data_IF_844836744186
#
_entry.id   IF_844836744186
#
_cell.length_a   1.000
_cell.length_b   1.000
_cell.length_c   1.000
_cell.angle_alpha   90.00
_cell.angle_beta   90.00
_cell.angle_gamma   90.00
#
_symmetry.space_group_name_H-M   'P 1'
#
loop_
_entity.id
_entity.type
_entity.pdbx_description
1 polymer ?
#
# COMPACT_ATOMS: atom_id res chain seq x y z
N UNK A 1 17.44 -25.66 -20.43
CA UNK A 1 17.02 -24.77 -19.35
C UNK A 1 16.13 -26.03 -18.33
N UNK A 2 15.62 -27.05 -18.81
CA UNK A 2 14.83 -27.63 -17.38
C UNK A 2 15.90 -28.08 -16.52
N UNK A 3 17.16 -28.69 -16.87
CA UNK A 3 18.39 -29.33 -16.67
C UNK A 3 19.42 -28.00 -15.96
N UNK A 4 18.84 -26.65 -16.19
CA UNK A 4 19.63 -25.47 -15.35
C UNK A 4 18.43 -24.74 -14.75
N UNK A 5 18.45 -25.43 -12.99
CA UNK A 5 17.57 -25.18 -12.25
C UNK A 5 18.24 -23.42 -11.79
N UNK A 6 19.40 -23.57 -12.04
CA UNK A 6 20.17 -22.20 -11.87
C UNK A 6 20.07 -21.10 -12.36
N UNK A 7 19.19 -20.73 -13.46
CA UNK A 7 19.39 -20.25 -14.10
C UNK A 7 17.49 -19.15 -14.00
N UNK A 8 17.50 -18.28 -13.47
CA UNK A 8 15.83 -17.65 -13.18
C UNK A 8 15.24 -17.47 -14.35
N UNK A 9 13.85 -17.23 -14.62
CA UNK A 9 12.97 -17.39 -15.10
C UNK A 9 11.95 -16.10 -14.86
N UNK A 10 12.34 -15.69 -15.67
CA UNK A 10 10.75 -14.47 -15.87
C UNK A 10 9.56 -14.64 -16.94
N UNK A 11 8.40 -14.56 -15.88
CA UNK A 11 7.11 -15.09 -16.35
C UNK A 11 6.45 -12.98 -16.58
N UNK A 12 6.13 -13.06 -17.91
CA UNK A 12 5.26 -11.96 -18.17
C UNK A 12 4.26 -12.43 -19.21
N UNK A 13 3.30 -10.68 -19.58
CA UNK A 13 2.51 -10.93 -20.42
C UNK A 13 2.61 -10.12 -21.77
N UNK A 14 2.48 -11.36 -22.62
CA UNK A 14 2.69 -10.44 -24.01
C UNK A 14 4.11 -11.39 -24.84
N UNK A 15 4.02 -11.20 -26.50
CA UNK A 15 4.86 -11.71 -26.98
C UNK A 15 6.02 -10.44 -27.14
N UNK A 16 6.09 -9.60 -27.26
CA UNK A 16 6.82 -8.08 -27.08
C UNK A 16 7.44 -8.31 -26.08
N UNK A 17 7.07 -8.40 -24.89
CA UNK A 17 7.61 -8.28 -23.29
C UNK A 17 8.41 -9.87 -23.30
N UNK A 18 8.41 -10.41 -23.74
CA UNK A 18 8.97 -11.91 -23.53
C UNK A 18 10.36 -11.82 -24.66
N UNK A 19 9.86 -11.42 -25.86
CA UNK A 19 11.03 -11.02 -26.78
C UNK A 19 12.61 -10.39 -26.69
N UNK A 20 11.66 -9.14 -25.60
CA UNK A 20 12.29 -8.06 -25.00
C UNK A 20 13.41 -8.79 -24.34
N UNK A 21 12.85 -9.36 -23.31
CA UNK A 21 13.61 -10.57 -22.35
C UNK A 21 14.63 -10.96 -23.11
N UNK A 22 14.09 -11.95 -23.64
CA UNK A 22 15.24 -12.82 -24.38
C UNK A 22 16.70 -12.14 -24.79
N UNK A 23 16.17 -11.04 -25.95
CA UNK A 23 17.18 -10.25 -26.61
C UNK A 23 18.08 -9.54 -25.38
N UNK A 24 18.03 -9.65 -24.41
CA UNK A 24 18.48 -8.72 -23.51
C UNK A 24 19.63 -10.12 -22.26
N UNK A 25 19.58 -11.46 -22.90
CA UNK A 25 19.88 -12.29 -22.28
C UNK A 25 19.09 -12.39 -20.93
N UNK A 26 17.73 -12.01 -20.34
CA UNK A 26 17.24 -12.81 -19.70
C UNK A 26 16.03 -13.98 -20.13
N UNK A 27 16.21 -15.08 -19.69
CA UNK A 27 15.26 -16.01 -19.93
C UNK A 27 14.12 -16.20 -18.98
N UNK A 28 12.98 -16.21 -20.42
CA UNK A 28 12.04 -15.49 -20.28
C UNK A 28 10.91 -16.49 -20.63
N UNK A 29 9.77 -17.04 -20.16
CA UNK A 29 8.50 -17.12 -20.45
C UNK A 29 6.95 -16.41 -20.51
N UNK A 30 6.78 -16.08 -21.76
CA UNK A 30 5.42 -15.01 -21.69
C UNK A 30 4.08 -16.00 -21.97
N UNK A 31 3.20 -15.10 -21.64
CA UNK A 31 1.78 -15.78 -21.98
C UNK A 31 1.08 -14.63 -22.17
N UNK A 32 -0.43 -15.07 -22.98
CA UNK A 32 -1.03 -14.13 -23.27
C UNK A 32 -2.05 -13.11 -22.20
N UNK A 33 -1.24 -13.45 -21.23
CA UNK A 33 -2.28 -12.80 -20.34
C UNK A 33 -1.91 -12.99 -18.80
N UNK A 34 -2.18 -12.40 -18.04
CA UNK A 34 -1.12 -12.80 -16.54
C UNK A 34 -2.31 -13.43 -15.75
N UNK A 35 -3.42 -14.15 -16.09
CA UNK A 35 -4.38 -15.23 -15.20
C UNK A 35 -3.84 -16.68 -15.95
N UNK A 36 -2.96 -16.59 -17.27
CA UNK A 36 -2.62 -17.63 -18.05
C UNK A 36 -1.64 -18.78 -17.83
N UNK A 37 -0.69 -18.43 -16.27
CA UNK A 37 0.04 -19.23 -15.76
C UNK A 37 -0.39 -19.90 -14.75
N UNK A 38 -1.82 -20.19 -14.36
CA UNK A 38 -2.59 -21.27 -13.81
C UNK A 38 -4.10 -21.58 -14.66
N UNK A 39 -4.46 -22.80 -14.15
CA UNK A 39 -5.67 -23.51 -14.41
C UNK A 39 -6.42 -23.01 -13.05
N UNK A 40 -7.62 -22.50 -13.76
CA UNK A 40 -9.01 -22.61 -12.24
C UNK A 40 -9.94 -23.61 -12.77
N UNK A 41 -10.26 -24.75 -11.38
CA UNK A 41 -11.17 -25.33 -11.31
C UNK A 41 -12.61 -24.99 -10.94
N UNK A 42 -13.68 -25.07 -11.37
CA UNK A 42 -14.85 -24.52 -11.08
C UNK A 42 -15.46 -25.60 -10.66
N UNK A 43 -16.74 -25.35 -9.76
CA UNK A 43 -17.68 -26.61 -9.51
C UNK A 43 -18.54 -26.40 -11.07
N UNK A 44 -19.97 -27.11 -10.95
CA UNK A 44 -20.84 -27.25 -11.57
C UNK A 44 -21.87 -26.09 -11.66
N UNK A 45 -21.67 -25.21 -10.65
CA UNK A 45 -22.25 -23.54 -10.68
C UNK A 45 -21.28 -22.70 -10.91
N UNK A 46 -20.00 -22.73 -11.13
CA UNK A 46 -19.52 -22.03 -12.03
C UNK A 46 -18.60 -20.97 -10.94
N UNK A 47 -18.53 -21.71 -9.76
CA UNK A 47 -18.21 -21.06 -8.82
C UNK A 47 -16.35 -21.86 -8.64
N UNK A 48 -15.30 -20.41 -8.38
CA UNK A 48 -13.93 -21.34 -8.50
C UNK A 48 -13.89 -21.74 -7.08
N UNK A 49 -13.67 -23.15 -7.03
CA UNK A 49 -13.43 -23.68 -6.41
C UNK A 49 -11.64 -24.30 -6.37
N UNK A 50 -10.59 -24.63 -6.90
CA UNK A 50 -9.62 -24.67 -6.79
C UNK A 50 -8.43 -23.74 -7.83
N UNK A 51 -7.44 -23.64 -7.92
CA UNK A 51 -6.34 -23.09 -8.73
C UNK A 51 -5.28 -24.04 -8.88
N UNK A 52 -4.58 -24.27 -9.87
CA UNK A 52 -2.99 -25.02 -9.74
C UNK A 52 -2.03 -24.72 -10.85
N UNK A 53 -0.79 -24.27 -10.58
CA UNK A 53 -0.40 -23.99 -11.58
C UNK A 53 -0.03 -24.79 -12.93
N UNK A 54 -0.43 -23.68 -14.11
CA UNK A 54 -0.48 -24.41 -15.61
C UNK A 54 0.48 -25.26 -15.80
N UNK A 55 -0.06 -26.96 -16.25
CA UNK A 55 1.08 -28.07 -16.55
C UNK A 55 2.23 -28.02 -17.05
N UNK A 56 2.50 -26.66 -18.17
CA UNK A 56 3.75 -26.92 -18.94
C UNK A 56 4.57 -25.78 -18.18
N UNK A 57 4.12 -25.44 -17.06
CA UNK A 57 5.08 -24.70 -16.32
C UNK A 57 5.81 -25.31 -15.24
N UNK A 58 4.71 -26.83 -14.66
CA UNK A 58 5.59 -27.33 -13.78
C UNK A 58 7.54 -27.68 -13.93
N UNK A 59 7.10 -28.45 -15.10
CA UNK A 59 8.91 -29.00 -15.29
C UNK A 59 9.97 -28.07 -15.06
N UNK A 60 9.45 -26.46 -15.02
CA UNK A 60 10.58 -25.72 -14.67
C UNK A 60 10.79 -25.10 -13.41
N UNK A 61 9.71 -25.92 -12.00
CA UNK A 61 9.24 -24.72 -11.09
C UNK A 61 10.43 -25.49 -10.27
N UNK A 62 11.06 -26.60 -10.08
CA UNK A 62 11.62 -26.70 -8.51
C UNK A 62 13.05 -26.66 -8.48
N UNK A 63 13.36 -26.18 -7.02
CA UNK A 63 14.56 -24.98 -7.08
C UNK A 63 14.95 -24.11 -7.77
N UNK A 64 14.29 -23.31 -8.69
CA UNK A 64 14.59 -22.03 -9.46
C UNK A 64 13.94 -21.19 -8.80
N UNK A 65 14.82 -19.92 -9.29
CA UNK A 65 13.86 -18.81 -8.77
C UNK A 65 13.01 -17.79 -10.00
N UNK A 66 12.38 -17.25 -9.57
CA UNK A 66 11.52 -16.91 -10.94
C UNK A 66 11.18 -15.21 -10.27
N UNK A 67 11.45 -14.62 -11.47
CA UNK A 67 10.91 -13.09 -11.28
C UNK A 67 9.60 -12.94 -12.13
N UNK A 68 8.81 -12.18 -11.64
CA UNK A 68 7.42 -11.74 -11.81
C UNK A 68 7.57 -10.15 -12.51
N UNK A 69 7.36 -9.95 -14.40
CA UNK A 69 7.12 -8.70 -14.76
C UNK A 69 6.20 -8.61 -15.43
N UNK A 70 4.95 -8.33 -14.52
CA UNK A 70 3.49 -8.53 -14.91
C UNK A 70 3.51 -6.62 -15.24
N UNK A 71 2.88 -6.02 -16.24
CA UNK A 71 2.16 -4.51 -16.29
C UNK A 71 2.17 -3.92 -15.19
N UNK A 72 2.56 -2.46 -15.43
CA UNK A 72 2.20 -1.66 -14.34
C UNK A 72 0.99 -0.92 -15.37
N UNK A 73 -0.41 -1.59 -15.07
CA UNK A 73 -1.90 -0.83 -14.61
C UNK A 73 -1.76 0.58 -14.54
N UNK A 74 -2.49 1.90 -14.86
CA UNK A 74 -2.62 3.01 -14.52
C UNK A 74 -3.98 2.73 -13.94
N UNK A 75 -5.11 1.98 -14.01
CA UNK A 75 -6.45 1.89 -13.83
C UNK A 75 -6.70 0.86 -12.51
N UNK A 76 -7.21 1.36 -11.61
CA UNK A 76 -7.51 0.56 -10.57
C UNK A 76 -7.97 -0.72 -10.56
N UNK A 77 -8.87 -0.80 -11.72
CA UNK A 77 -9.58 -2.35 -11.81
C UNK A 77 -8.63 -2.96 -12.40
N UNK A 78 -7.92 -2.76 -13.77
CA UNK A 78 -6.78 -3.99 -14.13
C UNK A 78 -5.56 -3.83 -13.14
N UNK A 79 -5.32 -3.09 -12.53
CA UNK A 79 -4.11 -3.08 -10.94
C UNK A 79 -4.39 -4.38 -10.49
N UNK A 80 -5.80 -4.16 -9.79
CA UNK A 80 -6.39 -4.79 -9.00
C UNK A 80 -6.52 -6.39 -9.71
N UNK A 81 -6.67 -7.19 -10.96
CA UNK A 81 -6.86 -7.76 -11.24
C UNK A 81 -5.30 -8.28 -11.52
N UNK A 82 -4.41 -7.39 -12.03
CA UNK A 82 -2.67 -7.92 -12.21
C UNK A 82 -2.23 -8.86 -10.98
N UNK A 83 -2.46 -7.68 -9.66
CA UNK A 83 -2.03 -7.88 -8.29
C UNK A 83 -2.50 -9.17 -8.03
N UNK A 84 -3.91 -9.88 -8.02
CA UNK A 84 -4.31 -10.89 -7.89
C UNK A 84 -3.88 -11.82 -8.18
N UNK A 85 -3.77 -11.92 -10.02
CA UNK A 85 -2.92 -12.74 -10.43
C UNK A 85 -1.41 -12.68 -10.10
N UNK A 86 -0.34 -11.84 -10.09
CA UNK A 86 0.67 -11.52 -9.44
C UNK A 86 0.91 -12.40 -8.23
N UNK A 87 0.12 -12.69 -7.39
CA UNK A 87 -0.07 -12.70 -5.87
C UNK A 87 -0.73 -14.99 -5.89
N UNK A 88 -1.47 -15.42 -7.10
CA UNK A 88 -2.08 -16.19 -7.49
C UNK A 88 -0.62 -17.59 -7.73
N UNK A 89 0.02 -16.63 -9.33
CA UNK A 89 0.83 -17.24 -9.92
C UNK A 89 1.86 -17.18 -8.39
N UNK A 90 2.54 -16.46 -7.88
CA UNK A 90 3.87 -16.52 -6.84
C UNK A 90 3.68 -17.76 -5.79
N UNK A 91 2.25 -17.63 -5.37
CA UNK A 91 1.57 -18.74 -4.39
C UNK A 91 2.07 -20.05 -4.89
N UNK A 92 1.12 -20.17 -5.90
CA UNK A 92 1.56 -22.01 -7.11
C UNK A 92 2.78 -21.84 -7.10
N UNK A 93 3.63 -20.85 -7.53
CA UNK A 93 5.05 -21.41 -7.92
C UNK A 93 5.75 -21.72 -6.73
N UNK A 94 5.91 -21.11 -5.60
CA UNK A 94 6.50 -21.64 -4.28
C UNK A 94 5.76 -22.93 -3.61
N UNK A 95 4.51 -22.88 -4.04
CA UNK A 95 3.74 -24.48 -3.69
C UNK A 95 4.41 -25.82 -4.73
N UNK A 96 4.17 -25.24 -5.75
CA UNK A 96 5.12 -26.48 -6.69
C UNK A 96 6.76 -26.56 -6.81
N UNK A 97 7.54 -25.82 -5.43
CA UNK A 97 9.00 -26.09 -5.57
C UNK A 97 9.89 -24.90 -5.51
N UNK A 98 9.42 -23.58 -6.29
CA UNK A 98 10.08 -22.73 -6.65
C UNK A 98 11.11 -22.57 -5.44
N UNK A 99 12.21 -21.92 -5.36
CA UNK A 99 12.77 -21.99 -4.73
C UNK A 99 13.04 -20.10 -3.95
N UNK A 100 12.45 -19.53 -4.85
CA UNK A 100 12.08 -18.05 -4.65
C UNK A 100 10.90 -17.44 -5.73
N UNK A 101 10.48 -16.32 -5.10
CA UNK A 101 9.90 -15.70 -6.15
C UNK A 101 9.83 -14.46 -5.80
N UNK A 102 10.35 -13.79 -6.97
CA UNK A 102 10.60 -11.86 -6.39
C UNK A 102 9.85 -11.41 -7.83
N UNK A 103 9.21 -10.24 -6.99
CA UNK A 103 7.91 -9.47 -7.73
C UNK A 103 9.20 -8.12 -8.56
N UNK A 104 9.37 -7.81 -9.52
CA UNK A 104 10.18 -6.53 -10.10
C UNK A 104 9.08 -5.50 -10.24
N UNK A 105 9.44 -4.53 -9.54
CA UNK A 105 8.84 -3.08 -9.57
C UNK A 105 9.46 -2.47 -10.12
N UNK A 106 9.13 -1.17 -10.93
CA UNK A 106 9.33 0.13 -11.23
C UNK A 106 8.32 0.93 -11.26
N UNK A 107 8.90 2.73 -11.35
CA UNK A 107 8.08 3.51 -11.29
C UNK A 107 6.95 3.87 -12.54
N UNK A 108 6.08 4.01 -12.28
CA UNK A 108 5.00 3.75 -13.17
C UNK A 108 5.13 4.97 -14.86
N UNK A 109 5.95 5.92 -14.19
CA UNK A 109 6.44 7.15 -14.75
C UNK A 109 7.21 6.84 -16.21
N UNK A 110 8.13 5.04 -15.82
CA UNK A 110 9.21 4.68 -16.75
C UNK A 110 8.65 3.85 -17.98
N UNK A 111 7.21 3.82 -17.52
CA UNK A 111 6.69 2.77 -18.71
C UNK A 111 5.69 1.68 -18.10
N UNK A 112 4.65 1.17 -18.94
CA UNK A 112 3.71 0.39 -18.81
C UNK A 112 4.27 -1.16 -18.66
N UNK A 113 5.06 -1.73 -19.64
CA UNK A 113 5.58 -2.69 -19.81
C UNK A 113 7.25 -3.08 -19.76
N UNK A 114 7.52 -4.02 -19.12
CA UNK A 114 9.64 -4.12 -19.53
C UNK A 114 9.71 -3.59 -20.50
N UNK A 115 9.10 -3.62 -21.59
CA UNK A 115 9.09 -3.32 -23.01
C UNK A 115 9.53 -1.85 -23.15
N UNK A 116 8.78 -1.27 -22.63
CA UNK A 116 8.82 0.45 -22.79
C UNK A 116 9.98 1.13 -21.91
N UNK A 117 10.44 0.33 -20.21
CA UNK A 117 11.05 0.58 -19.54
C UNK A 117 12.51 0.07 -20.82
N UNK A 118 12.93 -0.39 -21.02
CA UNK A 118 13.67 -0.40 -21.80
C UNK A 118 14.29 -0.31 -23.00
N UNK A 119 13.20 0.51 -23.52
CA UNK A 119 13.01 0.81 -24.79
C UNK A 119 13.80 2.34 -24.64
N UNK A 120 12.47 3.20 -23.38
CA UNK A 120 12.83 4.38 -23.09
C UNK A 120 13.91 4.85 -22.39
N UNK A 121 14.34 3.66 -21.09
CA UNK A 121 15.48 4.04 -20.13
C UNK A 121 16.58 2.91 -20.48
N UNK A 122 16.76 2.18 -21.20
CA UNK A 122 18.14 1.39 -21.50
C UNK A 122 17.69 0.23 -20.84
N UNK A 123 18.62 -0.90 -20.63
CA UNK A 123 18.57 -2.33 -20.16
C UNK A 123 18.84 -2.19 -18.54
N UNK A 124 19.82 -1.45 -18.48
CA UNK A 124 20.34 -0.93 -16.78
C UNK A 124 19.43 -0.44 -15.78
N UNK A 125 18.29 0.09 -16.47
CA UNK A 125 17.19 0.52 -15.74
C UNK A 125 16.40 -0.49 -15.04
N UNK A 126 16.38 -1.22 -16.12
CA UNK A 126 15.87 -2.73 -15.67
C UNK A 126 16.89 -3.87 -14.82
N UNK A 127 17.69 -3.69 -15.24
CA UNK A 127 18.65 -4.04 -14.03
C UNK A 127 18.37 -3.65 -12.76
N UNK A 128 18.54 -2.24 -12.39
CA UNK A 128 18.32 -1.50 -11.20
C UNK A 128 16.53 -2.43 -10.70
N UNK A 129 15.38 -2.70 -11.20
CA UNK A 129 14.51 -2.97 -10.88
C UNK A 129 14.24 -4.17 -10.31
N UNK A 130 15.07 -5.24 -11.56
CA UNK A 130 15.64 -6.82 -10.81
C UNK A 130 16.37 -6.64 -10.14
N UNK A 131 17.44 -6.20 -9.40
CA UNK A 131 17.67 -5.94 -8.07
C UNK A 131 17.91 -5.46 -6.80
N UNK A 132 16.28 -4.42 -7.21
CA UNK A 132 15.47 -4.15 -6.26
C UNK A 132 13.91 -5.13 -6.05
N UNK A 133 14.37 -5.90 -6.47
CA UNK A 133 12.81 -6.81 -6.90
C UNK A 133 12.95 -7.33 -5.45
N UNK A 134 11.05 -7.23 -4.61
CA UNK A 134 10.98 -7.59 -3.83
C UNK A 134 10.53 -9.12 -3.83
N UNK A 135 11.05 -10.37 -2.67
CA UNK A 135 10.22 -11.47 -1.97
C UNK A 135 8.96 -11.35 -2.25
N UNK A 136 7.91 -12.13 -2.54
CA UNK A 136 6.56 -12.52 -2.84
C UNK A 136 5.88 -12.00 -0.82
N UNK A 137 6.72 -12.26 0.25
CA UNK A 137 6.50 -12.12 1.34
C UNK A 137 6.82 -10.26 1.47
N UNK A 138 7.30 -9.50 1.18
CA UNK A 138 8.22 -8.63 1.03
C UNK A 138 6.95 -7.93 0.68
N UNK A 139 6.67 -8.30 -0.91
CA UNK A 139 5.82 -7.79 -1.57
C UNK A 139 4.14 -7.51 -1.20
N UNK A 140 3.81 -8.48 -0.25
CA UNK A 140 2.52 -8.69 0.18
C UNK A 140 2.73 -7.76 1.19
N UNK A 141 3.62 -7.66 2.32
CA UNK A 141 3.29 -7.12 3.83
C UNK A 141 3.56 -5.48 2.69
N UNK A 142 3.85 -4.95 2.18
CA UNK A 142 3.64 -3.40 1.28
C UNK A 142 2.69 -3.44 1.18
N UNK A 143 2.02 -4.63 0.77
CA UNK A 143 0.46 -4.24 0.14
C UNK A 143 -0.85 -3.54 1.69
N UNK A 144 -0.39 -5.47 2.40
CA UNK A 144 -0.99 -5.56 3.98
C UNK A 144 -1.14 -3.41 4.30
N UNK A 145 0.07 -3.00 4.13
CA UNK A 145 -0.07 -1.42 4.95
C UNK A 145 -0.83 -0.38 4.55
N UNK A 146 -1.56 -1.02 3.55
CA UNK A 146 -2.95 -0.19 2.73
C UNK A 146 -3.50 -0.79 3.67
N UNK A 147 -4.49 0.81 4.46
CA UNK A 147 -5.26 0.55 5.33
C UNK A 147 -6.52 -0.41 4.61
N UNK A 148 -6.99 -1.25 4.97
CA UNK A 148 -7.99 -2.11 5.01
C UNK A 148 -8.83 -1.02 4.92
N UNK A 149 -9.70 -0.50 3.61
CA UNK A 149 -10.56 0.46 3.70
C UNK A 149 -12.15 -0.65 3.93
N UNK A 150 -12.10 -1.34 3.93
CA UNK A 150 -13.48 -2.22 4.46
C UNK A 150 -13.91 -1.64 5.93
N UNK A 151 -15.18 -0.65 6.15
CA UNK A 151 -15.36 -0.37 7.20
C UNK A 151 -15.61 -1.15 8.25
N UNK A 152 -15.38 -0.52 9.40
CA UNK A 152 -15.73 -1.28 10.59
C UNK A 152 -17.24 -1.51 11.06
N UNK A 153 -17.46 0.29 10.83
CA UNK A 153 -18.70 0.46 10.61
C UNK A 153 -19.51 1.15 9.88
N UNK A 154 -20.17 1.25 9.09
CA UNK A 154 -21.31 1.95 8.45
C UNK A 154 -21.96 2.88 8.58
N UNK A 155 -21.78 4.34 8.62
CA UNK A 155 -23.49 5.06 8.94
C UNK A 155 -23.55 5.66 7.77
N UNK A 156 -25.18 5.73 7.83
CA UNK A 156 -25.68 6.17 6.48
C UNK A 156 -26.29 7.73 7.17
N UNK A 157 -26.05 8.44 7.68
CA UNK A 157 -26.50 9.50 8.11
C UNK A 157 -26.01 10.87 7.44
N UNK A 158 -27.49 12.37 7.47
CA UNK A 158 -26.87 13.19 6.70
C UNK A 158 -25.90 14.11 7.33
N UNK A 159 -25.16 13.60 8.81
CA UNK A 159 -24.35 14.03 9.46
C UNK A 159 -23.92 13.40 10.38
N UNK A 160 -23.13 12.56 10.76
CA UNK A 160 -22.57 11.81 11.73
C UNK A 160 -22.77 11.99 13.14
N UNK A 161 -23.23 11.34 13.88
CA UNK A 161 -23.70 11.12 14.83
C UNK A 161 -23.38 10.31 15.48
N UNK A 162 -22.37 9.65 15.96
CA UNK A 162 -22.37 8.13 16.98
C UNK A 162 -20.90 8.39 17.49
N UNK A 163 -21.37 7.79 18.44
CA UNK A 163 -19.90 7.55 19.52
C UNK A 163 -18.36 6.69 19.20
N UNK A 164 -17.49 7.78 19.03
CA UNK A 164 -16.19 6.80 18.83
C UNK A 164 -15.74 6.28 19.31
N UNK A 165 -15.29 4.96 19.32
CA UNK A 165 -14.96 4.00 20.00
C UNK A 165 -13.64 4.72 21.02
N UNK A 166 -13.44 4.76 22.47
CA UNK A 166 -12.50 4.76 23.22
C UNK A 166 -11.66 3.90 23.46
N UNK A 167 -11.76 2.39 22.80
CA UNK A 167 -10.50 1.25 23.24
C UNK A 167 -10.00 1.09 22.13
N UNK A 168 -10.32 1.58 20.77
CA UNK A 168 -9.49 1.33 19.31
C UNK A 168 -8.28 2.34 19.49
N UNK A 169 -6.92 1.55 19.43
CA UNK A 169 -5.66 2.47 19.10
C UNK A 169 -5.59 3.57 18.21
N UNK A 170 -6.20 3.21 16.78
CA UNK A 170 -6.46 3.63 15.58
C UNK A 170 -7.67 3.88 15.05
N UNK A 171 -8.63 5.09 15.05
CA UNK A 171 -10.26 5.31 14.32
C UNK A 171 -9.65 6.25 13.08
N UNK A 172 -10.06 6.03 12.09
CA UNK A 172 -9.92 6.19 10.58
C UNK A 172 -11.37 6.89 10.17
N UNK A 173 -12.04 7.74 10.38
CA UNK A 173 -13.28 8.20 9.45
C UNK A 173 -13.06 8.88 8.37
N UNK A 174 -14.04 8.41 7.83
CA UNK A 174 -14.23 8.44 6.08
C UNK A 174 -15.56 8.77 5.58
N UNK A 175 -15.89 10.04 5.32
CA UNK A 175 -16.66 10.78 4.72
C UNK A 175 -16.68 11.58 3.48
N UNK A 176 -17.94 12.59 2.91
CA UNK A 176 -17.44 13.17 2.23
C UNK A 176 -17.34 14.72 2.83
N UNK A 177 -17.25 16.02 2.19
CA UNK A 177 -17.09 17.18 2.75
C UNK A 177 -18.98 17.38 3.04
N UNK A 178 -18.37 18.58 4.59
CA UNK A 178 -20.28 18.86 5.00
C UNK A 178 -20.79 17.55 5.52
N UNK A 179 -20.31 16.38 5.70
CA UNK A 179 -21.45 15.50 6.86
C UNK A 179 -21.23 15.15 8.11
N UNK A 180 -20.45 16.84 8.77
CA UNK A 180 -20.70 16.87 10.36
C UNK A 180 -18.99 16.30 10.81
N UNK A 181 -18.20 15.39 9.87
CA UNK A 181 -16.85 14.87 10.59
C UNK A 181 -16.58 16.03 11.65
N UNK A 182 -16.18 17.49 11.44
CA UNK A 182 -15.19 17.98 12.22
C UNK A 182 -16.40 18.18 13.92
N UNK A 183 -17.87 17.77 13.12
CA UNK A 183 -18.43 18.52 14.76
C UNK A 183 -17.95 17.45 15.79
N UNK A 184 -18.48 16.19 14.65
CA UNK A 184 -18.32 14.91 15.26
C UNK A 184 -16.88 14.56 16.38
N UNK A 185 -16.00 15.20 15.67
CA UNK A 185 -14.52 14.99 16.20
C UNK A 185 -14.38 16.37 17.44
N UNK A 186 -15.06 17.62 17.18
CA UNK A 186 -14.90 18.49 18.36
C UNK A 186 -15.85 18.10 19.31
N UNK A 187 -16.88 16.87 19.53
CA UNK A 187 -17.52 17.13 20.44
C UNK A 187 -16.93 15.67 21.45
N UNK A 188 -16.01 14.96 20.97
CA UNK A 188 -15.42 14.08 21.26
C UNK A 188 -14.14 14.18 21.97
N UNK A 189 -13.13 15.38 21.46
CA UNK A 189 -12.48 16.15 21.93
C UNK A 189 -12.58 16.76 23.18
N UNK A 190 -13.94 17.58 23.32
CA UNK A 190 -14.54 18.41 24.28
C UNK A 190 -14.61 17.47 25.97
N UNK A 191 -15.20 16.38 24.96
CA UNK A 191 -15.49 14.93 26.47
C UNK A 191 -13.76 14.50 26.50
N UNK A 192 -12.77 14.72 26.24
CA UNK A 192 -11.47 13.98 26.29
C UNK A 192 -10.22 15.06 26.54
N UNK A 193 -10.28 16.41 26.51
CA UNK A 193 -9.76 17.26 26.95
C UNK A 193 -8.72 17.45 28.18
N UNK A 194 -9.98 16.54 29.31
CA UNK A 194 -9.40 16.52 30.93
C UNK A 194 -8.76 15.46 31.09
N UNK A 195 -8.72 14.61 30.21
CA UNK A 195 -8.43 13.08 30.49
C UNK A 195 -7.16 13.12 30.17
N UNK A 196 -6.60 13.31 28.95
CA UNK A 196 -5.53 13.62 28.11
C UNK A 196 -5.05 15.13 26.78
N UNK A 197 -4.16 15.16 27.09
CA UNK A 197 -3.54 16.09 25.59
C UNK A 197 -4.28 15.85 24.30
N UNK A 198 -4.32 16.88 24.02
CA UNK A 198 -4.67 16.69 22.56
C UNK A 198 -3.92 17.18 21.31
N UNK A 199 -3.74 16.33 20.40
CA UNK A 199 -2.71 16.97 19.30
C UNK A 199 -3.31 17.26 17.95
N UNK A 200 -3.70 18.09 17.32
CA UNK A 200 -4.02 18.20 15.83
C UNK A 200 -3.14 18.46 14.66
N UNK A 201 -2.79 17.49 13.82
CA UNK A 201 -1.48 17.89 13.25
C UNK A 201 -2.62 17.61 11.50
N UNK A 202 -2.12 19.19 10.60
CA UNK A 202 -2.76 19.18 9.13
C UNK A 202 -1.75 19.50 8.84
N UNK A 203 -1.66 19.75 7.44
CA UNK A 203 -0.59 20.24 6.58
C UNK A 203 -0.72 21.70 5.88
N UNK A 204 -1.78 22.45 6.64
CA UNK A 204 -1.74 23.99 6.52
C UNK A 204 -2.13 24.84 7.27
N UNK A 205 -1.29 25.61 8.06
CA UNK A 205 -1.67 26.73 8.84
C UNK A 205 -2.83 27.41 9.26
N UNK A 206 -3.29 27.56 7.98
CA UNK A 206 -4.99 28.35 7.92
C UNK A 206 -5.95 27.17 8.92
N UNK A 207 -5.63 26.08 8.16
CA UNK A 207 -6.39 24.84 8.98
C UNK A 207 -6.30 24.76 10.04
N UNK A 208 -4.90 24.31 10.52
CA UNK A 208 -4.51 24.68 11.83
C UNK A 208 -5.30 25.63 12.88
N UNK A 209 -5.12 26.98 12.46
CA UNK A 209 -6.11 27.76 12.97
C UNK A 209 -7.22 27.52 13.57
N UNK A 210 -7.93 27.24 12.26
CA UNK A 210 -9.09 27.07 13.09
C UNK A 210 -9.79 26.09 13.43
N UNK A 211 -9.27 24.88 13.57
CA UNK A 211 -8.84 23.84 14.22
C UNK A 211 -8.78 24.29 15.34
N UNK A 212 -8.28 24.73 15.63
CA UNK A 212 -7.24 25.27 17.03
C UNK A 212 -8.47 25.91 18.08
N UNK A 213 -9.27 26.99 16.97
CA UNK A 213 -10.66 27.75 17.74
C UNK A 213 -11.55 26.45 18.06
N UNK A 214 -11.83 25.89 17.07
CA UNK A 214 -13.04 24.49 17.35
C UNK A 214 -13.07 23.54 18.38
N UNK A 215 -11.63 23.51 18.39
CA UNK A 215 -11.31 22.20 19.53
C UNK A 215 -10.95 22.77 20.76
N UNK A 216 -10.70 24.11 20.76
CA UNK A 216 -10.21 24.76 22.15
C UNK A 216 -9.28 24.33 22.67
N UNK A 217 -8.01 24.28 21.75
CA UNK A 217 -6.82 24.09 21.70
C UNK A 217 -5.71 24.99 21.18
N UNK A 218 -4.30 25.28 21.84
CA UNK A 218 -3.91 26.61 21.73
C UNK A 218 -3.34 26.44 20.04
N UNK A 219 -3.02 27.24 19.19
CA UNK A 219 -2.81 27.07 17.71
C UNK A 219 -1.38 27.40 18.15
N UNK A 220 0.16 26.36 17.58
CA UNK A 220 0.89 26.19 18.14
C UNK A 220 1.78 27.95 17.37
N UNK A 221 2.14 28.72 18.20
CA UNK A 221 3.03 29.84 17.67
C UNK A 221 4.60 29.79 18.61
N UNK A 222 4.23 29.68 20.27
CA UNK A 222 4.84 29.18 20.94
C UNK A 222 4.92 28.18 22.33
N UNK A 223 5.89 27.58 23.12
CA UNK A 223 5.17 26.89 24.13
C UNK A 223 4.73 27.18 25.22
N UNK A 224 3.50 27.43 25.38
CA UNK A 224 2.99 27.69 26.39
C UNK A 224 2.31 26.48 27.29
N UNK A 225 1.91 26.99 28.70
CA UNK A 225 1.60 26.32 30.17
C UNK A 225 0.74 25.88 29.53
N UNK A 226 -0.67 25.88 28.48
CA UNK A 226 -1.66 25.69 28.27
C UNK A 226 -1.45 24.61 27.52
N UNK A 227 -0.49 24.57 26.61
CA UNK A 227 -0.70 23.44 25.54
C UNK A 227 -0.13 22.53 26.03
N UNK A 228 0.77 22.72 27.13
CA UNK A 228 1.37 21.44 27.63
C UNK A 228 0.68 20.36 28.61
N UNK A 229 -0.42 21.02 28.71
CA UNK A 229 -1.67 20.50 29.78
C UNK A 229 -3.05 19.94 28.99
N UNK A 230 -3.31 20.64 27.55
CA UNK A 230 -3.99 20.44 26.64
C UNK A 230 -4.05 19.87 25.74
N UNK A 231 -2.77 20.43 24.85
CA UNK A 231 -2.18 19.85 23.45
C UNK A 231 -1.95 21.39 22.43
N UNK A 232 -1.83 20.95 21.59
CA UNK A 232 -1.57 21.95 20.55
C UNK A 232 -2.34 21.94 19.23
N UNK A 233 -2.93 22.51 18.36
CA UNK A 233 -3.02 22.33 16.92
C UNK A 233 -1.59 22.82 16.20
N UNK A 234 -1.34 22.11 15.08
CA UNK A 234 -0.19 22.33 14.70
C UNK A 234 -0.20 22.06 12.83
N UNK A 235 0.81 22.69 12.48
CA UNK A 235 0.99 22.37 10.74
C UNK A 235 2.46 21.04 10.80
N UNK A 236 2.16 20.19 10.07
CA UNK A 236 3.79 18.99 10.62
C UNK A 236 4.87 19.54 10.11
N UNK A 237 4.48 20.72 9.15
CA UNK A 237 5.86 21.50 8.62
C UNK A 237 6.76 22.36 9.78
N UNK A 238 5.84 22.29 10.70
CA UNK A 238 6.07 23.28 12.38
C UNK A 238 7.24 21.52 13.05
N UNK A 239 6.88 20.36 12.61
CA UNK A 239 7.74 19.67 13.48
C UNK A 239 9.36 19.26 12.97
N UNK A 240 9.44 20.12 11.78
CA UNK A 240 11.18 19.64 11.85
C UNK A 240 12.16 20.25 12.65
N UNK A 241 13.19 19.34 12.55
CA UNK A 241 14.04 19.64 13.96
C UNK A 241 14.77 20.24 14.56
N UNK A 242 14.68 21.77 13.15
CA UNK A 242 15.13 22.99 13.33
C UNK A 242 14.41 24.30 14.10
N UNK A 243 12.59 23.85 14.72
CA UNK A 243 11.74 24.81 14.72
C UNK A 243 11.64 24.27 16.04
N UNK A 244 11.80 23.79 17.03
CA UNK A 244 11.88 23.50 19.09
C UNK A 244 10.52 22.89 19.03
N UNK A 245 10.38 22.45 18.49
CA UNK A 245 9.13 21.13 18.98
C UNK A 245 9.86 20.17 18.62
N UNK A 246 9.89 19.05 19.75
CA UNK A 246 9.87 17.69 19.40
C UNK A 246 8.77 16.63 20.08
N UNK A 247 8.40 15.38 19.34
CA UNK A 247 7.29 15.10 19.75
C UNK A 247 7.42 14.33 20.96
N UNK A 248 9.09 14.35 21.59
CA UNK A 248 9.26 14.26 23.00
C UNK A 248 8.64 14.64 23.83
N UNK A 249 8.74 16.15 23.43
CA UNK A 249 8.11 17.39 24.82
C UNK A 249 7.01 17.55 24.71
N UNK A 250 5.72 15.96 23.98
CA UNK A 250 4.22 16.34 24.15
C UNK A 250 3.61 16.00 24.97
N UNK A 251 4.20 14.65 25.85
CA UNK A 251 3.83 14.44 26.90
C UNK A 251 4.17 13.05 27.53
N UNK A 252 4.34 13.01 28.78
CA UNK A 252 4.97 11.15 28.97
C UNK A 252 3.32 10.37 29.49
N UNK A 253 2.05 11.03 28.96
CA UNK A 253 0.85 10.63 29.22
C UNK A 253 0.39 9.91 27.89
N UNK A 254 -0.06 9.32 27.44
CA UNK A 254 -0.99 8.90 26.38
C UNK A 254 -1.82 9.88 25.80
N UNK A 255 -2.06 10.54 24.63
CA UNK A 255 -2.54 11.53 24.50
C UNK A 255 -3.28 11.34 22.85
N UNK A 256 -4.53 11.88 22.84
CA UNK A 256 -5.15 11.75 21.26
C UNK A 256 -4.85 12.21 20.06
N UNK A 257 -4.15 12.06 18.97
CA UNK A 257 -3.54 12.45 18.25
C UNK A 257 -4.83 12.70 16.47
N UNK A 258 -5.37 13.91 16.22
CA UNK A 258 -6.04 13.92 15.27
C UNK A 258 -5.18 14.84 13.67
N UNK A 259 -5.19 13.91 12.94
CA UNK A 259 -4.71 13.75 11.93
C UNK A 259 -5.30 14.74 10.82
N UNK A 260 -5.56 15.68 9.84
CA UNK A 260 -6.47 15.96 9.01
C UNK A 260 -5.73 16.39 7.78
#
# INVERSE_FOLDING_TARGET
MLEHPEIPLFLNEGSKKGGCLLSHAYAAIASPGVTMFYRTVKDSSGRVVDRYLHPKLQPFVVGRVFYLTFDQDEKEKTRLNTRIAVAQTARLLLAAGAAQVLIVQWEPGLGKGVDDVIFTHGPERFEQAVEAALTYEQWRKWDDWRLDTRPSLRVCDRYLNFQIPQHEPIVALKSVQGTGKTELIANHVEKQREERPIFVLTHRESLAQALASRFNVPYRTEKCAEGRLFGYSLCIDSLHAGRGFRLEDISQKPCLVIRR
#
